data_IF_517735396152
#
_entry.id   IF_517735396152
#
_cell.length_a   1.000
_cell.length_b   1.000
_cell.length_c   1.000
_cell.angle_alpha   90.00
_cell.angle_beta   90.00
_cell.angle_gamma   90.00
#
_symmetry.space_group_name_H-M   'P 1'
#
loop_
_entity.id
_entity.type
_entity.pdbx_description
1 polymer ?
#
# COMPACT_ATOMS: atom_id res chain seq x y z
N UNK A 1 -31.38 -23.11 -3.69
CA UNK A 1 -30.30 -22.90 -3.11
C UNK A 1 -30.11 -21.62 -2.70
N UNK A 2 -30.28 -21.28 -1.27
CA UNK A 2 -29.73 -19.64 -0.79
C UNK A 2 -29.13 -19.02 -1.94
N UNK A 3 -28.87 -18.05 -1.76
CA UNK A 3 -27.82 -16.80 -2.78
C UNK A 3 -26.84 -17.42 -1.54
N UNK A 4 -25.65 -17.29 -2.37
CA UNK A 4 -24.13 -16.83 -1.17
C UNK A 4 -23.90 -16.45 -0.72
N UNK A 5 -23.70 -16.02 -0.03
CA UNK A 5 -22.77 -14.25 0.93
C UNK A 5 -22.10 -14.53 1.25
N UNK A 6 -21.28 -13.72 0.85
CA UNK A 6 -19.24 -13.58 0.47
C UNK A 6 -19.20 -13.80 2.30
N UNK A 7 -18.33 -14.71 2.05
CA UNK A 7 -17.45 -14.67 3.51
C UNK A 7 -16.37 -14.29 3.58
N UNK A 8 -15.59 -14.38 4.99
CA UNK A 8 -14.34 -14.65 5.19
C UNK A 8 -13.21 -15.12 4.36
N UNK A 9 -13.73 -16.37 4.23
CA UNK A 9 -13.23 -17.05 3.15
C UNK A 9 -12.59 -16.64 2.02
N UNK A 10 -13.66 -16.04 1.56
CA UNK A 10 -13.63 -15.27 0.17
C UNK A 10 -12.77 -13.93 -0.18
N UNK A 11 -12.13 -13.88 0.96
CA UNK A 11 -11.08 -12.60 0.97
C UNK A 11 -9.93 -12.75 1.20
N UNK A 12 -9.06 -12.33 0.50
CA UNK A 12 -7.86 -11.98 0.18
C UNK A 12 -6.90 -10.77 0.38
N UNK A 13 -6.34 -10.50 1.43
CA UNK A 13 -5.95 -9.72 2.10
C UNK A 13 -4.10 -9.39 1.45
N UNK A 14 -3.78 -8.69 0.94
CA UNK A 14 -2.19 -8.50 0.42
C UNK A 14 -2.24 -7.03 0.92
N UNK A 15 -0.72 -6.99 1.84
CA UNK A 15 -0.46 -5.83 1.82
C UNK A 15 1.05 -5.52 1.05
N UNK A 16 0.66 -4.79 0.34
CA UNK A 16 2.05 -3.91 -0.22
C UNK A 16 2.55 -2.70 0.36
N UNK A 17 4.22 -3.00 0.43
CA UNK A 17 4.54 -2.50 1.02
C UNK A 17 6.30 -1.76 0.10
N UNK A 18 5.91 -0.37 -0.12
CA UNK A 18 7.24 0.64 -0.87
C UNK A 18 7.71 0.79 0.19
N UNK A 19 9.37 0.54 0.83
CA UNK A 19 10.39 0.98 1.53
C UNK A 19 11.09 2.32 1.01
N UNK A 20 11.16 3.17 1.77
CA UNK A 20 12.11 4.78 1.01
C UNK A 20 13.73 4.25 0.93
N UNK A 21 14.35 3.00 1.15
CA UNK A 21 15.44 2.75 1.29
C UNK A 21 16.11 2.67 -0.19
N UNK A 22 17.29 2.98 -0.65
CA UNK A 22 18.42 2.51 -1.51
C UNK A 22 18.82 1.73 -0.96
N UNK A 23 20.08 1.11 -1.84
CA UNK A 23 20.97 -0.20 -1.50
C UNK A 23 22.26 0.02 -0.75
N UNK A 24 21.79 0.22 0.37
CA UNK A 24 23.11 0.35 1.65
C UNK A 24 22.70 1.40 2.16
N UNK A 25 21.43 2.00 2.56
CA UNK A 25 21.02 2.86 3.56
C UNK A 25 19.95 2.16 4.77
N UNK A 26 20.28 2.78 5.75
CA UNK A 26 20.21 1.99 6.99
C UNK A 26 18.63 2.03 7.42
N UNK A 27 18.31 2.95 6.80
CA UNK A 27 16.86 3.49 7.37
C UNK A 27 16.13 2.95 6.68
N UNK A 28 14.86 2.59 6.85
CA UNK A 28 14.11 1.36 6.05
C UNK A 28 12.54 2.06 6.47
N UNK A 29 11.75 3.35 5.74
CA UNK A 29 10.81 3.80 6.01
C UNK A 29 9.76 3.10 4.90
N UNK A 30 8.71 2.56 5.69
CA UNK A 30 7.38 2.11 4.60
C UNK A 30 6.52 3.44 4.28
N UNK A 31 7.15 3.92 3.15
CA UNK A 31 6.78 5.35 2.91
C UNK A 31 5.11 4.86 1.74
N UNK A 32 5.10 4.33 1.37
CA UNK A 32 3.57 3.79 0.70
C UNK A 32 3.36 2.31 1.40
N UNK A 33 2.23 2.18 1.67
CA UNK A 33 1.23 1.50 2.20
C UNK A 33 -0.11 1.04 1.74
N UNK A 34 0.14 0.37 0.71
CA UNK A 34 -1.28 -0.17 0.33
C UNK A 34 -2.26 -1.74 0.37
N UNK A 35 -3.52 -2.43 1.35
CA UNK A 35 -3.67 -3.31 1.34
C UNK A 35 -4.77 -3.46 -0.08
N UNK A 36 -4.32 -4.34 -0.45
CA UNK A 36 -5.20 -5.08 -1.78
C UNK A 36 -5.85 -6.00 -1.13
N UNK A 37 -7.12 -5.78 -0.76
CA UNK A 37 -8.64 -6.69 -0.97
C UNK A 37 -9.19 -7.35 -2.35
N UNK A 38 -9.07 -8.46 -2.04
CA UNK A 38 -9.57 -8.98 -3.17
C UNK A 38 -10.54 -9.95 -2.55
N UNK A 39 -11.66 -10.06 -2.67
CA UNK A 39 -12.97 -10.59 -3.00
C UNK A 39 -13.15 -11.73 -4.05
N UNK A 40 -13.10 -13.06 -3.59
CA UNK A 40 -12.86 -13.89 -4.99
C UNK A 40 -14.42 -14.28 -5.15
N UNK A 41 -15.36 -14.12 -4.54
CA UNK A 41 -16.80 -14.39 -4.97
C UNK A 41 -16.90 -13.45 -5.79
N UNK A 42 -17.33 -12.15 -5.33
CA UNK A 42 -17.58 -11.04 -6.11
C UNK A 42 -16.14 -10.06 -7.30
N UNK A 43 -15.58 -11.20 -7.30
CA UNK A 43 -14.70 -11.13 -8.31
C UNK A 43 -13.90 -8.84 -8.18
N UNK A 44 -13.61 -9.15 -7.37
CA UNK A 44 -13.53 -7.23 -6.77
C UNK A 44 -11.79 -7.10 -6.35
N UNK A 45 -11.31 -6.16 -6.74
CA UNK A 45 -10.18 -5.84 -6.19
C UNK A 45 -10.24 -4.56 -5.55
N UNK A 46 -10.06 -4.27 -3.95
CA UNK A 46 -10.03 -2.77 -3.09
C UNK A 46 -9.13 -2.21 -2.75
N UNK A 47 -8.42 -1.19 -3.64
CA UNK A 47 -7.28 -0.51 -2.94
C UNK A 47 -7.96 0.36 -1.68
N UNK A 48 -6.95 0.03 -0.51
CA UNK A 48 -7.05 1.14 0.70
C UNK A 48 -5.46 1.24 0.83
N UNK A 49 -5.29 3.00 0.84
CA UNK A 49 -4.00 3.55 1.36
C UNK A 49 -3.79 3.40 2.54
N UNK A 50 -2.88 3.12 3.51
CA UNK A 50 -2.59 2.96 5.09
C UNK A 50 -1.82 4.68 5.24
N UNK A 51 -2.47 5.15 5.97
CA UNK A 51 -2.09 6.60 6.31
C UNK A 51 -0.55 6.24 6.85
N UNK A 52 0.51 7.24 6.54
CA UNK A 52 1.98 6.34 7.11
C UNK A 52 2.34 7.66 8.55
N UNK A 53 1.57 8.83 8.24
CA UNK A 53 1.87 9.17 9.73
C UNK A 53 0.65 8.97 10.59
N UNK A 54 -0.07 8.14 10.78
CA UNK A 54 -0.78 7.25 11.51
C UNK A 54 -0.22 7.29 12.88
N UNK A 55 -0.74 7.36 14.43
CA UNK A 55 -0.01 7.19 15.34
C UNK A 55 -0.61 5.68 15.75
N UNK A 56 0.08 4.79 15.68
CA UNK A 56 -0.33 3.48 16.02
C UNK A 56 0.18 3.03 17.63
N UNK A 57 -0.59 2.07 18.09
CA UNK A 57 0.08 1.30 19.31
C UNK A 57 0.69 0.41 19.21
N UNK A 58 2.03 -0.45 18.65
CA UNK A 58 2.71 -1.61 18.66
C UNK A 58 3.23 -2.39 19.57
N UNK A 59 2.57 -3.68 19.17
CA UNK A 59 2.70 -4.89 20.50
C UNK A 59 3.91 -4.89 21.21
N UNK A 60 4.11 -5.57 22.04
CA UNK A 60 5.51 -6.49 22.26
C UNK A 60 5.73 -7.85 21.46
N UNK A 61 7.21 -7.46 20.81
CA UNK A 61 6.77 -8.40 19.63
C UNK A 61 8.41 -9.62 19.81
N UNK A 62 8.56 -10.56 19.52
CA UNK A 62 9.58 -11.55 19.77
C UNK A 62 10.37 -11.55 18.03
N UNK A 63 11.55 -10.90 17.89
CA UNK A 63 12.03 -11.13 16.86
C UNK A 63 12.24 -12.60 16.41
N UNK A 64 12.85 -12.85 15.05
CA UNK A 64 13.44 -14.52 14.50
C UNK A 64 14.39 -14.96 14.77
N UNK A 65 15.50 -14.26 15.90
CA UNK A 65 16.49 -14.29 16.83
C UNK A 65 15.83 -14.93 18.25
N UNK A 66 14.22 -15.03 18.23
CA UNK A 66 14.00 -14.90 19.79
C UNK A 66 14.12 -13.85 20.76
N UNK A 67 14.81 -12.64 20.35
CA UNK A 67 14.88 -11.84 21.34
C UNK A 67 13.33 -11.12 21.62
N UNK A 68 12.65 -10.50 22.77
CA UNK A 68 11.86 -9.85 23.24
C UNK A 68 12.01 -7.96 23.23
N UNK A 69 10.94 -7.60 22.68
CA UNK A 69 11.23 -6.60 22.25
C UNK A 69 9.85 -5.76 23.07
N UNK A 70 9.58 -4.51 23.64
CA UNK A 70 8.91 -3.90 24.27
C UNK A 70 7.81 -3.14 23.21
N UNK A 71 6.85 -3.14 23.06
CA UNK A 71 5.76 -2.00 22.25
C UNK A 71 5.89 -0.67 22.60
N UNK A 72 4.82 0.09 21.91
CA UNK A 72 5.09 1.06 22.13
C UNK A 72 4.10 1.89 21.43
N UNK A 73 4.13 3.36 21.19
CA UNK A 73 3.51 4.51 19.84
C UNK A 73 4.59 5.36 19.37
N UNK A 74 4.21 4.61 17.95
CA UNK A 74 5.05 5.70 16.60
C UNK A 74 4.09 5.75 15.62
N UNK A 75 4.67 6.51 14.53
CA UNK A 75 4.22 6.34 13.50
C UNK A 75 4.21 5.15 12.45
N UNK A 76 2.89 4.95 11.64
CA UNK A 76 2.57 3.93 11.04
C UNK A 76 4.17 3.59 10.25
N UNK A 77 4.61 4.43 9.94
CA UNK A 77 5.69 4.46 8.00
C UNK A 77 6.79 3.55 9.48
N UNK A 78 7.15 3.98 10.29
CA UNK A 78 8.47 4.04 11.52
C UNK A 78 7.99 2.27 12.12
N UNK A 79 7.27 1.66 11.67
CA UNK A 79 7.00 0.30 12.53
C UNK A 79 7.88 -0.52 11.72
N UNK A 80 7.82 -0.37 10.05
CA UNK A 80 8.53 -1.17 9.33
C UNK A 80 10.23 -1.14 10.07
N UNK A 81 10.85 0.01 10.11
CA UNK A 81 12.27 0.35 10.64
C UNK A 81 12.46 -0.28 11.63
N UNK A 82 11.33 -0.27 12.47
CA UNK A 82 11.57 -1.09 14.29
C UNK A 82 11.57 -2.17 13.87
N UNK A 83 10.78 -2.62 13.42
CA UNK A 83 11.08 -4.73 13.28
C UNK A 83 12.74 -4.78 12.44
N UNK A 84 12.62 -4.29 11.33
CA UNK A 84 13.96 -4.29 10.73
C UNK A 84 15.42 -4.22 11.62
N UNK A 85 15.59 -3.05 12.06
CA UNK A 85 16.67 -2.69 12.81
C UNK A 85 17.30 -3.95 13.77
N UNK A 86 16.35 -4.31 14.05
CA UNK A 86 17.09 -5.38 15.40
C UNK A 86 17.81 -6.34 14.85
N UNK A 87 17.26 -7.10 13.64
CA UNK A 87 17.47 -8.07 12.82
C UNK A 87 18.52 -8.40 11.60
N UNK A 88 17.73 -7.06 11.11
CA UNK A 88 18.25 -6.74 9.54
C UNK A 88 17.31 -7.76 8.75
N UNK A 89 16.34 -8.36 8.84
CA UNK A 89 15.11 -9.05 8.28
C UNK A 89 13.91 -8.17 8.11
N UNK A 90 14.21 -8.21 6.69
CA UNK A 90 12.40 -8.43 6.32
C UNK A 90 11.31 -8.61 6.64
N UNK A 91 11.53 -10.32 7.07
CA UNK A 91 10.86 -11.13 8.30
C UNK A 91 9.97 -10.29 9.61
N UNK A 92 11.35 -9.95 10.13
CA UNK A 92 10.61 -9.21 11.63
C UNK A 92 10.20 -8.03 11.15
N UNK A 93 10.25 -7.20 10.20
CA UNK A 93 9.48 -6.03 9.68
C UNK A 93 7.98 -6.15 9.43
N UNK A 94 8.08 -6.95 8.40
CA UNK A 94 6.58 -7.52 7.88
C UNK A 94 5.97 -7.84 9.22
N UNK A 95 6.34 -8.68 9.97
CA UNK A 95 5.90 -9.23 11.03
C UNK A 95 5.16 -8.66 12.02
N UNK A 96 6.13 -7.19 12.18
CA UNK A 96 5.71 -6.58 13.07
C UNK A 96 4.65 -5.39 12.34
N UNK A 97 4.72 -5.35 11.40
CA UNK A 97 3.55 -4.43 10.47
C UNK A 97 2.21 -5.02 10.50
N UNK A 98 2.69 -6.05 9.80
CA UNK A 98 0.85 -7.00 9.95
C UNK A 98 0.43 -7.18 11.88
N UNK A 99 0.99 -7.48 12.84
CA UNK A 99 0.70 -7.47 13.99
C UNK A 99 0.32 -6.19 14.80
N UNK A 100 0.70 -4.84 14.10
CA UNK A 100 0.38 -4.11 14.16
C UNK A 100 -1.19 -3.25 13.44
N UNK A 101 -1.42 -3.72 12.21
CA UNK A 101 -1.96 -3.03 11.35
C UNK A 101 -3.49 -4.31 12.25
N UNK A 102 -3.44 -5.61 12.83
CA UNK A 102 -4.51 -6.35 13.34
C UNK A 102 -5.01 -5.18 14.45
N UNK A 103 -3.86 -5.36 15.52
CA UNK A 103 -4.06 -4.50 17.01
C UNK A 103 -4.67 -3.48 16.98
N UNK A 104 -4.30 -2.23 15.81
CA UNK A 104 -4.79 -1.47 15.56
C UNK A 104 -6.31 -1.48 14.57
N UNK A 105 -6.47 -1.95 13.65
CA UNK A 105 -7.33 -2.02 12.76
C UNK A 105 -8.08 -3.55 12.40
N UNK A 106 -7.55 -4.40 13.38
CA UNK A 106 -8.61 -5.49 12.87
C UNK A 106 -8.10 -6.18 11.79
N UNK A 107 -7.01 -5.82 10.73
CA UNK A 107 -7.11 -6.10 9.37
C UNK A 107 -6.03 -7.45 9.53
N UNK A 108 -6.64 -8.82 9.39
CA UNK A 108 -5.62 -9.93 8.69
C UNK A 108 -5.10 -9.59 7.72
N UNK A 109 -3.68 -9.67 7.00
CA UNK A 109 -3.03 -9.75 6.16
C UNK A 109 -2.37 -11.20 6.16
N UNK A 110 -3.03 -11.78 4.70
CA UNK A 110 -2.88 -13.30 4.51
C UNK A 110 -1.53 -13.43 3.79
N UNK A 111 -1.01 -12.17 2.98
CA UNK A 111 -0.08 -12.01 2.55
C UNK A 111 1.26 -11.10 2.82
N UNK A 112 2.06 -10.63 2.13
CA UNK A 112 2.64 -9.40 2.18
C UNK A 112 3.90 -9.22 1.14
N UNK A 113 3.96 -8.01 0.37
CA UNK A 113 4.81 -7.90 -0.99
C UNK A 113 5.73 -6.51 -0.34
N UNK A 114 7.05 -6.79 -0.36
CA UNK A 114 7.82 -5.49 0.31
C UNK A 114 8.68 -5.16 -1.45
N UNK A 115 8.05 -4.11 -1.54
CA UNK A 115 9.41 -3.79 -2.95
C UNK A 115 10.44 -2.21 -2.52
N UNK A 116 11.71 -2.42 -3.25
CA UNK A 116 12.39 -0.95 -2.93
C UNK A 116 12.25 -0.30 -4.11
N UNK A 117 12.76 1.10 -4.61
CA UNK A 117 13.09 1.69 -5.39
C UNK A 117 13.18 1.22 -6.86
N UNK A 118 14.64 0.10 -6.60
CA UNK A 118 15.40 -0.42 -8.16
C UNK A 118 14.68 -1.13 -8.07
N UNK A 119 13.71 -2.17 -7.72
CA UNK A 119 13.33 -3.20 -7.81
C UNK A 119 11.76 -2.52 -8.48
N UNK A 120 11.04 -1.60 -7.84
CA UNK A 120 9.50 -0.97 -8.78
C UNK A 120 9.98 -0.44 -9.86
N UNK A 121 11.37 0.15 -9.77
CA UNK A 121 11.85 0.90 -11.49
C UNK A 121 11.62 -0.68 -12.82
N UNK A 122 12.89 -1.57 -12.14
CA UNK A 122 12.95 -2.86 -13.24
C UNK A 122 11.70 -3.56 -13.56
N UNK A 123 10.58 -3.69 -12.61
CA UNK A 123 9.14 -4.33 -12.23
C UNK A 123 8.44 -3.53 -13.37
N UNK A 124 8.30 -2.38 -13.21
CA UNK A 124 7.87 -1.43 -14.28
C UNK A 124 8.31 -1.13 -15.83
N UNK A 125 9.38 -1.46 -16.27
CA UNK A 125 9.78 -1.40 -17.11
C UNK A 125 9.90 -2.65 -17.65
N UNK A 126 10.43 -4.28 -17.01
CA UNK A 126 9.77 -5.43 -17.25
C UNK A 126 8.54 -5.62 -17.67
N UNK A 127 7.35 -5.00 -17.12
CA UNK A 127 5.31 -4.89 -17.75
C UNK A 127 5.79 -3.98 -19.21
N UNK A 128 6.77 -3.12 -19.65
CA UNK A 128 6.60 -2.13 -20.53
C UNK A 128 6.18 -0.80 -20.25
N UNK A 129 6.40 -0.42 -18.51
CA UNK A 129 5.66 0.94 -18.74
C UNK A 129 4.47 0.63 -18.32
N UNK A 130 4.22 1.65 -17.89
CA UNK A 130 2.08 2.17 -17.62
C UNK A 130 2.10 3.62 -18.03
N UNK A 131 0.81 3.23 -18.53
CA UNK A 131 0.05 5.08 -18.89
C UNK A 131 -1.24 5.10 -17.31
N UNK A 132 -0.52 6.58 -17.48
CA UNK A 132 -1.78 7.14 -16.43
C UNK A 132 -1.85 8.45 -16.92
N UNK A 133 -3.10 8.74 -16.34
CA UNK A 133 -3.50 10.36 -16.67
C UNK A 133 -3.06 11.41 -15.84
N UNK A 134 -2.51 11.97 -16.32
CA UNK A 134 -1.50 13.34 -15.67
C UNK A 134 -2.52 14.64 -15.35
N UNK A 135 -2.46 15.51 -14.61
CA UNK A 135 -3.04 16.50 -14.42
C UNK A 135 -1.82 17.37 -15.02
N UNK A 136 -2.18 19.05 -15.18
CA UNK A 136 -1.38 19.90 -16.02
C UNK A 136 -0.36 20.16 -14.92
N UNK A 137 -0.64 20.78 -13.68
CA UNK A 137 0.30 20.61 -12.41
C UNK A 137 1.51 19.28 -12.01
N UNK A 138 1.17 18.01 -12.31
CA UNK A 138 1.47 16.54 -12.35
C UNK A 138 2.50 16.24 -13.13
N UNK A 139 2.16 17.04 -14.49
CA UNK A 139 3.21 17.03 -15.98
C UNK A 139 4.33 18.10 -15.95
N UNK A 140 3.74 19.19 -15.35
CA UNK A 140 4.91 20.52 -15.04
C UNK A 140 6.00 20.12 -13.84
N UNK A 141 5.40 19.45 -12.79
CA UNK A 141 6.01 18.70 -11.58
C UNK A 141 7.44 17.68 -11.99
N UNK A 142 7.01 16.88 -13.03
CA UNK A 142 7.85 15.85 -13.93
C UNK A 142 8.48 16.43 -14.74
N UNK A 143 8.36 17.26 -15.33
CA UNK A 143 8.85 18.09 -16.37
C UNK A 143 10.23 18.56 -15.84
N UNK A 144 9.84 19.79 -14.73
CA UNK A 144 11.20 20.18 -14.04
C UNK A 144 11.96 19.34 -13.68
N UNK A 145 11.82 18.23 -13.57
CA UNK A 145 13.02 16.91 -13.40
C UNK A 145 13.57 16.44 -14.33
N UNK A 146 13.70 16.95 -15.50
CA UNK A 146 13.33 16.28 -17.18
C UNK A 146 15.62 16.16 -16.78
N UNK A 147 16.17 16.63 -16.68
CA UNK A 147 17.88 15.72 -16.09
C UNK A 147 17.65 14.48 -15.98
N UNK A 148 16.41 14.23 -16.00
CA UNK A 148 16.46 12.59 -14.84
C UNK A 148 15.94 11.87 -15.64
N UNK A 149 14.81 12.48 -16.86
CA UNK A 149 13.73 11.70 -17.74
C UNK A 149 14.33 12.11 -19.07
N UNK A 150 14.26 11.04 -20.16
CA UNK A 150 14.25 11.02 -21.60
C UNK A 150 13.67 11.80 -22.35
N UNK A 151 12.32 11.85 -21.69
CA UNK A 151 11.05 12.78 -22.73
C UNK A 151 9.91 13.56 -21.94
N UNK A 152 9.48 14.52 -22.35
CA UNK A 152 8.41 15.05 -22.08
C UNK A 152 7.59 14.74 -21.75
N UNK A 153 6.34 15.56 -20.44
CA UNK A 153 5.42 14.57 -20.46
C UNK A 153 4.22 15.46 -20.45
N UNK A 154 2.85 15.10 -20.69
CA UNK A 154 1.61 16.64 -20.68
C UNK A 154 1.00 15.97 -20.06
N UNK A 155 -0.09 17.05 -20.21
CA UNK A 155 -1.77 16.79 -18.93
C UNK A 155 -2.56 15.89 -19.86
N UNK A 156 -3.22 15.01 -19.24
CA UNK A 156 -4.33 13.56 -19.78
C UNK A 156 -3.15 12.62 -19.87
N UNK A 157 -3.12 11.52 -20.97
CA UNK A 157 -2.76 10.52 -20.67
C UNK A 157 -1.16 10.00 -21.28
N UNK A 158 -0.67 9.91 -20.68
CA UNK A 158 1.35 9.40 -20.44
C UNK A 158 1.38 8.03 -20.12
N UNK A 159 2.38 7.82 -20.96
CA UNK A 159 3.51 6.37 -20.98
C UNK A 159 4.61 6.80 -20.09
N UNK A 160 4.73 6.01 -18.67
CA UNK A 160 5.86 6.01 -18.24
C UNK A 160 6.62 4.84 -17.79
N UNK A 161 7.72 5.43 -17.98
CA UNK A 161 9.06 4.31 -17.77
C UNK A 161 8.98 4.00 -16.44
N UNK A 162 9.61 3.21 -15.72
CA UNK A 162 9.98 2.91 -14.10
C UNK A 162 10.52 4.21 -13.41
N UNK A 163 11.67 5.01 -13.83
CA UNK A 163 12.15 5.52 -13.15
C UNK A 163 10.80 6.97 -13.27
N UNK A 164 10.32 7.81 -14.56
CA UNK A 164 9.10 8.53 -14.17
C UNK A 164 7.78 7.92 -13.53
N UNK A 165 7.63 6.13 -13.23
CA UNK A 165 6.27 5.80 -12.92
C UNK A 165 7.16 6.33 -11.39
N UNK A 166 8.62 5.98 -10.74
CA UNK A 166 8.85 5.94 -9.70
C UNK A 166 8.57 7.79 -8.97
N UNK A 167 8.88 8.82 -9.95
CA UNK A 167 9.29 9.73 -9.74
C UNK A 167 7.47 10.42 -9.27
N UNK A 168 6.08 9.88 -9.66
CA UNK A 168 4.73 10.03 -10.00
C UNK A 168 4.24 9.61 -8.59
N UNK A 169 4.55 8.63 -8.24
CA UNK A 169 4.14 7.86 -7.27
C UNK A 169 5.11 8.63 -5.71
N UNK A 170 5.78 9.03 -6.14
CA UNK A 170 6.89 9.60 -4.93
C UNK A 170 6.13 11.52 -4.58
N UNK A 171 5.98 11.98 -5.62
CA UNK A 171 5.62 13.54 -6.17
C UNK A 171 4.20 13.97 -4.78
N UNK A 172 4.94 14.78 -3.88
CA UNK A 172 4.49 15.59 -3.08
C UNK A 172 4.21 17.32 -3.30
N UNK A 173 4.67 17.75 -4.19
CA UNK A 173 4.40 19.26 -4.23
C UNK A 173 4.12 19.78 -5.56
N UNK A 174 3.36 18.85 -6.57
CA UNK A 174 2.75 19.13 -8.13
C UNK A 174 2.07 20.38 -7.73
N UNK A 175 1.16 21.18 -6.93
CA UNK A 175 0.32 21.47 -6.78
C UNK A 175 0.49 23.11 -5.66
N UNK A 176 2.38 23.02 -5.28
CA UNK A 176 2.66 23.97 -4.48
C UNK A 176 2.81 22.86 -3.06
N UNK A 177 3.49 23.94 -2.49
CA UNK A 177 4.07 23.93 -0.73
C UNK A 177 2.71 23.15 0.24
N UNK A 178 1.20 22.86 -0.26
CA UNK A 178 0.12 23.05 0.60
C UNK A 178 -0.33 21.97 -0.10
N UNK A 179 0.38 20.57 -0.55
CA UNK A 179 -0.10 19.29 -1.04
C UNK A 179 0.18 18.68 -0.04
N UNK A 180 -0.97 18.14 0.13
CA UNK A 180 -1.04 16.97 1.81
C UNK A 180 -0.51 15.48 1.36
N UNK A 181 0.22 14.57 1.84
CA UNK A 181 0.09 13.38 1.82
C UNK A 181 -1.17 12.28 1.32
N UNK A 182 -2.14 13.25 1.80
CA UNK A 182 -3.19 12.19 0.68
C UNK A 182 -3.59 12.39 -0.50
N UNK A 183 -3.04 13.16 -1.20
CA UNK A 183 -2.72 13.18 -2.73
C UNK A 183 -1.81 12.74 -3.48
N UNK A 184 -0.94 12.33 -2.53
CA UNK A 184 0.00 11.49 -3.23
C UNK A 184 -0.28 9.93 -2.63
N UNK A 185 -1.05 9.70 -1.67
CA UNK A 185 -1.72 8.53 -1.39
C UNK A 185 -2.99 8.00 -2.74
N UNK A 186 -3.13 9.16 -3.23
CA UNK A 186 -4.41 9.46 -4.13
C UNK A 186 -3.71 8.38 -5.22
N UNK A 187 -2.69 9.59 -5.57
CA UNK A 187 -2.07 9.05 -6.81
C UNK A 187 -1.48 7.74 -6.88
N UNK A 188 -0.80 7.35 -5.63
CA UNK A 188 -0.59 5.36 -5.28
C UNK A 188 -1.35 4.71 -5.69
N UNK A 189 -3.26 5.06 -5.44
CA UNK A 189 -3.88 3.97 -5.76
C UNK A 189 -4.20 4.11 -7.03
N UNK A 190 -4.34 5.63 -7.30
CA UNK A 190 -5.12 5.22 -9.23
C UNK A 190 -3.12 4.90 -10.53
N UNK A 191 -1.90 4.92 -9.77
CA UNK A 191 -1.05 4.52 -9.93
C UNK A 191 -1.39 2.63 -10.28
N UNK A 192 -1.70 2.04 -9.32
CA UNK A 192 -2.36 0.69 -8.85
C UNK A 192 -3.67 0.24 -9.42
N UNK A 193 -4.22 1.11 -10.03
CA UNK A 193 -5.72 0.56 -10.62
C UNK A 193 -5.12 0.90 -12.16
N UNK A 194 -4.39 1.48 -12.98
CA UNK A 194 -3.16 1.58 -13.91
C UNK A 194 -2.56 0.49 -14.08
N UNK A 195 -1.91 0.01 -13.25
CA UNK A 195 -0.92 -1.21 -13.00
C UNK A 195 -1.71 -2.67 -13.42
N UNK A 196 -3.18 -2.70 -12.71
CA UNK A 196 -4.06 -3.99 -12.38
C UNK A 196 -4.48 -3.66 -13.57
N UNK A 197 -5.13 -2.61 -14.07
CA UNK A 197 -5.94 -2.47 -15.47
C UNK A 197 -4.68 -2.93 -16.70
N UNK A 198 -3.78 -2.68 -16.78
CA UNK A 198 -2.55 -3.29 -17.50
C UNK A 198 -2.35 -4.74 -17.51
N UNK A 199 -2.26 -5.85 -16.40
CA UNK A 199 -2.60 -6.90 -16.12
C UNK A 199 -3.67 -7.65 -16.18
N UNK A 200 -4.71 -6.82 -16.40
CA UNK A 200 -5.88 -7.63 -16.51
C UNK A 200 -5.66 -8.13 -18.09
N UNK A 201 -5.32 -7.07 -19.02
CA UNK A 201 -5.40 -7.35 -20.53
C UNK A 201 -4.63 -8.45 -20.84
N UNK A 202 -3.38 -8.77 -20.40
CA UNK A 202 -2.30 -9.65 -20.40
C UNK A 202 -2.65 -10.88 -20.52
N UNK A 203 -1.82 -11.40 -21.38
CA UNK A 203 -2.20 -13.23 -21.64
C UNK A 203 -2.14 -13.78 -20.31
N UNK A 204 -2.46 -15.01 -20.11
CA UNK A 204 -1.79 -15.67 -19.04
C UNK A 204 -0.88 -16.47 -18.98
N UNK A 205 0.03 -16.78 -20.12
CA UNK A 205 0.98 -16.81 -20.16
C UNK A 205 2.68 -15.53 -19.95
N UNK A 206 1.81 -14.46 -20.37
CA UNK A 206 2.41 -13.51 -20.44
C UNK A 206 2.39 -12.87 -18.59
N UNK A 207 1.52 -12.94 -17.99
CA UNK A 207 1.84 -12.90 -16.47
C UNK A 207 2.35 -13.79 -15.95
N UNK A 208 2.12 -14.76 -16.41
CA UNK A 208 3.47 -16.16 -15.64
C UNK A 208 4.77 -15.43 -15.89
N UNK A 209 5.15 -15.42 -17.19
CA UNK A 209 6.48 -14.64 -17.13
C UNK A 209 6.64 -13.37 -16.48
N UNK A 210 6.26 -12.35 -16.72
CA UNK A 210 6.53 -11.48 -15.88
C UNK A 210 6.49 -11.72 -14.38
N UNK A 211 5.60 -12.62 -13.64
CA UNK A 211 6.00 -12.72 -12.82
C UNK A 211 7.02 -13.68 -12.01
N UNK A 212 7.51 -14.34 -13.04
CA UNK A 212 8.80 -15.15 -12.87
C UNK A 212 9.97 -14.83 -12.73
N UNK A 213 10.25 -12.79 -13.30
CA UNK A 213 10.34 -11.92 -13.34
C UNK A 213 10.67 -10.81 -12.40
N UNK A 214 9.87 -10.86 -12.38
CA UNK A 214 8.94 -9.81 -11.05
C UNK A 214 9.44 -10.26 -9.70
N UNK A 215 9.22 -11.46 -9.29
CA UNK A 215 9.39 -12.25 -7.86
C UNK A 215 10.61 -12.31 -6.91
N UNK A 216 11.77 -12.45 -8.07
CA UNK A 216 13.61 -12.27 -7.76
C UNK A 216 13.45 -10.77 -7.27
N UNK A 217 12.90 -9.68 -7.05
CA UNK A 217 12.97 -8.35 -7.09
C UNK A 217 12.35 -7.72 -6.35
N UNK A 218 11.73 -8.85 -5.52
CA UNK A 218 10.72 -8.09 -4.09
C UNK A 218 10.55 -9.21 -3.40
N UNK A 219 10.53 -8.46 -2.00
CA UNK A 219 10.35 -9.64 -1.09
C UNK A 219 8.78 -10.22 -0.72
N UNK A 220 8.62 -11.54 -0.44
CA UNK A 220 7.33 -11.57 -0.42
C UNK A 220 7.12 -12.82 1.00
N UNK A 221 6.02 -12.59 2.04
CA UNK A 221 5.64 -13.56 2.41
C UNK A 221 5.32 -15.11 2.07
N UNK A 222 5.03 -15.11 0.63
CA UNK A 222 4.51 -16.45 0.12
C UNK A 222 5.80 -17.21 -0.64
N UNK A 223 5.55 -18.81 -0.08
CA UNK A 223 6.22 -19.73 -0.68
C UNK A 223 5.54 -19.74 -2.38
N UNK A 224 6.65 -20.21 -3.00
CA UNK A 224 6.19 -20.62 -4.40
C UNK A 224 4.89 -21.67 -4.43
N UNK A 225 4.75 -22.27 -3.62
CA UNK A 225 3.00 -23.36 -3.76
C UNK A 225 2.45 -21.94 -3.40
N UNK A 226 1.87 -21.15 -2.51
CA UNK A 226 1.24 -20.27 -2.33
C UNK A 226 1.09 -19.13 -3.42
N UNK A 227 2.58 -18.92 -4.25
CA UNK A 227 1.63 -17.90 -4.87
C UNK A 227 1.61 -18.54 -6.37
N UNK A 228 1.71 -20.04 -6.82
CA UNK A 228 0.59 -20.75 -8.19
C UNK A 228 -0.73 -20.85 -7.36
N UNK A 229 -0.82 -20.82 -6.41
CA UNK A 229 -2.29 -21.29 -5.77
C UNK A 229 -2.99 -20.06 -5.76
N UNK A 230 -2.09 -18.69 -5.33
CA UNK A 230 -3.01 -17.37 -5.31
C UNK A 230 -3.43 -17.02 -7.40
N UNK A 231 -2.10 -17.77 -8.30
CA UNK A 231 -2.30 -17.09 -9.95
C UNK A 231 -3.39 -18.01 -10.09
N UNK A 232 -4.00 -19.25 -9.77
CA UNK A 232 -4.88 -20.07 -10.09
C UNK A 232 -5.91 -19.73 -9.47
N UNK A 233 -6.04 -18.84 -8.70
CA UNK A 233 -7.43 -18.27 -7.98
C UNK A 233 -7.72 -17.17 -8.56
N UNK A 234 -6.82 -16.36 -9.21
CA UNK A 234 -6.89 -14.80 -9.94
C UNK A 234 -7.04 -14.74 -11.11
N UNK A 235 -6.69 -15.85 -11.65
CA UNK A 235 -6.76 -16.13 -13.16
C UNK A 235 -7.79 -15.96 -13.86
N UNK A 236 -8.96 -16.58 -13.15
CA UNK A 236 -10.05 -17.06 -14.00
C UNK A 236 -11.02 -15.27 -13.80
N UNK A 237 -10.63 -15.16 -12.66
CA UNK A 237 -11.62 -13.50 -12.44
C UNK A 237 -11.43 -12.29 -13.04
N UNK A 238 -9.49 -12.59 -14.13
CA UNK A 238 -9.34 -11.43 -14.73
C UNK A 238 -10.39 -10.77 -15.43
N UNK A 239 -11.08 -11.22 -16.25
CA UNK A 239 -11.83 -11.23 -17.07
C UNK A 239 -12.79 -10.23 -16.75
N UNK A 240 -13.35 -10.49 -15.50
CA UNK A 240 -14.58 -9.71 -14.44
C UNK A 240 -14.36 -9.32 -13.64
N UNK A 241 -12.66 -8.67 -13.30
CA UNK A 241 -12.46 -7.94 -12.30
C UNK A 241 -12.87 -6.85 -12.12
N UNK A 242 -13.58 -6.53 -10.82
CA UNK A 242 -13.40 -5.03 -10.82
C UNK A 242 -12.44 -4.01 -10.03
N UNK A 243 -12.18 -3.10 -10.20
CA UNK A 243 -11.13 -2.49 -9.32
C UNK A 243 -11.09 -1.61 -8.49
N UNK A 244 -12.16 -1.09 -6.95
CA UNK A 244 -12.75 -0.73 -6.73
C UNK A 244 -11.08 0.35 -5.45
N UNK A 245 -11.32 1.63 -5.64
CA UNK A 245 -10.50 2.55 -4.14
C UNK A 245 -11.80 2.70 -3.36
N UNK A 246 -11.46 2.41 -1.59
CA UNK A 246 -12.48 2.73 -0.77
C UNK A 246 -11.61 4.07 -0.37
N UNK A 247 -10.40 4.25 -0.25
CA UNK A 247 -9.70 5.63 0.31
C UNK A 247 -9.07 5.07 1.13
N UNK A 248 -8.83 5.61 2.91
CA UNK A 248 -7.53 5.65 3.43
C UNK A 248 -7.69 4.67 4.73
N UNK A 249 -6.95 3.90 5.32
CA UNK A 249 -7.35 3.69 6.79
C UNK A 249 -5.91 4.28 7.61
N UNK A 250 -6.32 4.86 8.75
CA UNK A 250 -7.63 5.06 9.44
C UNK A 250 -8.07 6.17 8.03
N UNK A 251 -9.85 5.34 8.04
CA UNK A 251 -10.79 6.52 7.47
C UNK A 251 -10.78 7.94 7.49
N UNK A 252 -10.56 8.53 6.66
CA UNK A 252 -10.90 10.04 6.59
C UNK A 252 -12.58 10.38 6.49
N UNK A 253 -13.05 10.39 7.50
CA UNK A 253 -14.29 10.71 7.67
C UNK A 253 -14.50 11.44 9.19
N UNK A 254 -15.20 12.13 9.78
CA UNK A 254 -16.04 12.83 10.25
C UNK A 254 -15.97 11.65 11.52
N UNK A 255 -15.60 12.04 12.89
CA UNK A 255 -15.39 10.95 13.94
C UNK A 255 -14.86 9.94 13.74
N UNK A 256 -14.02 9.54 12.21
CA UNK A 256 -13.32 8.01 12.28
C UNK A 256 -11.91 8.68 12.26
N UNK A 257 -11.27 9.74 11.74
CA UNK A 257 -9.48 10.45 12.44
C UNK A 257 -9.81 11.47 12.35
N UNK A 258 -8.88 12.60 13.00
CA UNK A 258 -8.20 13.63 12.76
C UNK A 258 -6.70 13.76 12.93
N UNK A 259 -6.01 15.29 12.30
CA UNK A 259 -4.71 15.35 12.38
C UNK A 259 -4.91 15.97 13.63
N UNK A 260 -3.10 15.99 14.62
CA UNK A 260 -2.86 16.45 15.90
C UNK A 260 -1.27 16.87 15.51
N UNK A 261 -0.85 17.22 16.81
CA UNK A 261 0.66 17.79 16.99
C UNK A 261 0.68 16.96 18.20
N UNK A 262 1.92 15.73 18.58
CA UNK A 262 1.92 15.26 19.26
C UNK A 262 3.16 15.11 19.83
N UNK A 263 3.86 15.08 21.14
CA UNK A 263 5.14 14.61 21.39
C UNK A 263 5.41 13.24 21.27
N UNK A 264 5.65 12.26 20.56
CA UNK A 264 5.56 10.72 20.33
C UNK A 264 6.82 10.30 21.67
N UNK A 265 7.69 10.90 21.60
CA UNK A 265 8.77 10.18 22.10
C UNK A 265 9.23 10.67 23.66
N UNK A 266 8.21 11.92 24.03
CA UNK A 266 8.30 12.62 25.42
C UNK A 266 9.81 13.48 25.63
N UNK A 267 9.94 13.91 24.58
CA UNK A 267 11.38 15.04 24.52
C UNK A 267 10.80 16.08 24.19
N UNK A 268 9.86 16.58 24.18
CA UNK A 268 9.30 18.11 24.10
C UNK A 268 9.33 18.30 22.56
N UNK A 269 9.50 17.51 21.54
CA UNK A 269 9.54 18.06 20.31
C UNK A 269 8.27 17.48 19.73
N UNK A 270 6.88 18.19 19.35
CA UNK A 270 5.73 17.89 18.68
C UNK A 270 6.57 17.43 17.31
N UNK A 271 5.15 16.51 16.70
CA UNK A 271 5.04 15.70 15.33
C UNK A 271 3.94 15.51 14.94
N UNK A 272 3.64 16.33 13.98
CA UNK A 272 1.97 16.33 13.05
C UNK A 272 2.00 14.62 13.24
N UNK A 273 0.42 13.96 13.27
CA UNK A 273 -0.08 12.71 13.46
C UNK A 273 -1.08 12.51 12.94
N UNK A 274 -1.45 11.58 12.56
CA UNK A 274 -3.20 11.39 12.50
C UNK A 274 -3.52 10.56 13.29
N UNK A 275 -4.47 11.00 14.10
CA UNK A 275 -5.34 10.12 15.20
C UNK A 275 -6.42 9.63 14.56
N UNK A 276 -7.18 8.68 15.31
CA UNK A 276 -8.29 7.72 14.71
C UNK A 276 -8.96 7.15 16.03
N UNK A 277 -10.56 7.03 15.88
CA UNK A 277 -11.07 6.24 16.56
C UNK A 277 -10.89 4.64 16.58
N UNK A 278 -10.55 4.27 17.36
CA UNK A 278 -10.06 2.81 17.15
C UNK A 278 -11.46 1.70 16.60
N UNK A 279 -12.31 1.84 17.28
CA UNK A 279 -13.48 1.11 17.58
C UNK A 279 -14.69 1.20 16.04
N UNK A 280 -14.37 2.58 15.39
CA UNK A 280 -15.23 2.81 14.46
C UNK A 280 -14.08 2.23 13.05
N UNK A 281 -12.97 2.63 13.31
CA UNK A 281 -11.94 1.68 12.57
C UNK A 281 -12.33 0.47 11.69
N UNK A 282 -11.85 -0.64 13.19
CA UNK A 282 -12.05 -1.71 12.98
C UNK A 282 -12.94 -2.49 12.62
N UNK A 283 -14.09 -1.64 12.48
CA UNK A 283 -15.32 -2.14 12.84
C UNK A 283 -15.84 -2.19 10.46
N UNK A 284 -14.90 -0.30 10.15
CA UNK A 284 -15.30 -0.13 8.74
C UNK A 284 -14.32 -1.09 8.18
N UNK A 285 -13.10 -1.36 8.76
CA UNK A 285 -12.39 -2.54 7.91
C UNK A 285 -12.39 -3.94 8.07
N UNK A 286 -12.81 -4.56 9.27
CA UNK A 286 -13.39 -5.93 8.81
C UNK A 286 -14.50 -5.74 8.08
N UNK A 287 -15.49 -4.95 7.95
CA UNK A 287 -16.27 -4.82 6.52
C UNK A 287 -15.72 -5.20 5.33
N UNK A 288 -14.70 -4.43 5.47
CA UNK A 288 -14.15 -4.23 3.92
C UNK A 288 -13.32 -5.24 3.68
N UNK A 289 -12.43 -6.49 4.92
CA UNK A 289 -11.73 -7.03 4.82
C UNK A 289 -12.07 -8.42 4.62
N UNK A 290 -13.08 -8.78 5.21
CA UNK A 290 -13.56 -9.75 5.65
C UNK A 290 -15.38 -9.86 5.77
N UNK A 291 -15.62 -8.92 4.67
CA UNK A 291 -16.75 -8.59 4.89
C UNK A 291 -18.36 -8.87 6.03
N UNK A 292 -17.48 -8.36 7.34
CA UNK A 292 -18.55 -8.58 8.89
C UNK A 292 -18.90 -7.37 9.06
N UNK A 293 -20.51 -7.49 8.36
CA UNK A 293 -21.12 -6.49 8.40
C UNK A 293 -21.45 -5.21 7.24
N UNK A 294 -22.04 -4.45 7.55
CA UNK A 294 -22.51 -3.26 6.18
C UNK A 294 -21.25 -2.68 6.44
N UNK A 295 -20.48 -1.66 5.34
CA UNK A 295 -19.59 -0.75 5.47
C UNK A 295 -20.44 0.68 6.02
N UNK A 296 -19.72 0.94 6.96
CA UNK A 296 -21.02 1.74 7.66
C UNK A 296 -20.67 3.35 6.72
N UNK A 297 -22.21 4.68 6.02
CA UNK A 297 -22.12 5.19 5.51
C UNK A 297 -20.82 6.52 6.35
N UNK A 298 -20.22 7.00 5.86
CA UNK A 298 -19.37 8.08 6.34
C UNK A 298 -19.41 9.15 5.55
N UNK A 299 -19.42 10.35 5.90
CA UNK A 299 -19.23 11.77 5.95
C UNK A 299 -17.68 12.44 5.57
N UNK A 300 -17.19 12.35 4.20
CA UNK A 300 -15.41 12.97 3.93
C UNK A 300 -15.30 14.11 4.63
N UNK A 301 -14.05 13.85 5.40
CA UNK A 301 -13.23 15.24 5.61
C UNK A 301 -12.82 16.09 4.61
N UNK A 302 -13.72 17.07 3.67
CA UNK A 302 -13.35 18.22 3.35
C UNK A 302 -11.82 18.80 3.41
N UNK A 303 -10.97 18.94 2.24
CA UNK A 303 -9.48 19.02 2.43
C UNK A 303 -9.56 20.48 2.08
#
# INVERSE_FOLDING_TARGET
TEPHVASSADYINILLVGQAAREGEAERFADTMILCTVNTYEKTVTLTSLLRDTLVQYPNYTDTNGKKHSGGKIKLTSIYHNGYICTNSTADAMGLMNQTLYSNFGIEVDYDVEIDFDAFIKAINLLGGINVELTAAEANYLNDFHDRYYYEVKEGKNWLDGSTALAYVRMRKAEGDGESDIKRTARQRQFMEALLAKVKKMSLSDVQNLANEVLPLVSVSMTNSQITDLLMKMLPMLSGLEIKSSGTCPVRARGYSWGDMVDIYGDGQIHSVMLYDKDKNVAYMRALTEGEGEIPETVPIQD
#
